data_IF_506086548406
#
_entry.id   IF_506086548406
#
_cell.length_a   1.000
_cell.length_b   1.000
_cell.length_c   1.000
_cell.angle_alpha   90.00
_cell.angle_beta   90.00
_cell.angle_gamma   90.00
#
_symmetry.space_group_name_H-M   'P 1'
#
loop_
_entity.id
_entity.type
_entity.pdbx_description
1 polymer ?
#
# COMPACT_ATOMS: atom_id res chain seq x y z
N UNK A 1 35.08 -43.37 -20.34
CA UNK A 1 35.42 -42.04 -19.55
C UNK A 1 34.09 -41.43 -19.48
N UNK A 2 33.20 -41.47 -18.61
CA UNK A 2 31.54 -40.98 -18.51
C UNK A 2 32.00 -39.61 -18.95
N UNK A 3 31.60 -38.73 -19.87
CA UNK A 3 31.01 -37.82 -19.75
C UNK A 3 29.73 -37.48 -19.03
N UNK A 4 29.46 -37.02 -17.99
CA UNK A 4 28.16 -36.06 -17.17
C UNK A 4 28.29 -34.79 -17.91
N UNK A 5 26.67 -34.65 -18.54
CA UNK A 5 26.46 -33.39 -19.01
C UNK A 5 25.46 -32.95 -18.09
N UNK A 6 25.56 -31.92 -17.60
CA UNK A 6 25.18 -31.18 -16.05
C UNK A 6 23.76 -30.08 -16.93
N UNK A 7 22.72 -30.93 -17.31
CA UNK A 7 21.90 -30.02 -17.46
C UNK A 7 21.44 -29.30 -16.82
N UNK A 8 21.97 -27.55 -17.17
CA UNK A 8 21.35 -26.79 -15.98
C UNK A 8 19.74 -26.37 -16.51
N UNK A 9 19.27 -26.87 -15.63
CA UNK A 9 17.40 -26.23 -15.91
C UNK A 9 17.48 -24.72 -15.41
N UNK A 10 17.02 -24.01 -16.45
CA UNK A 10 16.53 -23.09 -15.91
C UNK A 10 15.50 -23.20 -15.16
N UNK A 11 15.05 -22.67 -14.47
CA UNK A 11 13.70 -22.33 -13.65
C UNK A 11 13.12 -21.03 -13.95
N UNK A 12 12.49 -21.13 -15.11
CA UNK A 12 11.61 -19.93 -15.07
C UNK A 12 11.06 -19.73 -13.88
N UNK A 13 11.13 -19.00 -13.15
CA UNK A 13 10.15 -19.04 -12.18
C UNK A 13 9.05 -17.99 -12.66
N UNK A 14 7.44 -18.74 -13.32
CA UNK A 14 6.56 -17.49 -13.59
C UNK A 14 6.43 -16.57 -12.54
N UNK A 15 6.91 -15.06 -12.09
CA UNK A 15 6.22 -14.26 -11.66
C UNK A 15 4.91 -13.91 -12.42
N UNK A 16 3.63 -14.34 -11.97
CA UNK A 16 2.14 -14.91 -12.06
C UNK A 16 2.18 -13.75 -10.93
N UNK A 17 2.27 -12.47 -11.11
CA UNK A 17 2.10 -11.37 -10.92
C UNK A 17 1.16 -11.40 -11.15
N UNK A 18 -0.43 -11.61 -10.39
CA UNK A 18 -1.61 -10.91 -10.80
C UNK A 18 -1.70 -9.43 -11.31
N UNK A 19 -0.88 -8.77 -12.40
CA UNK A 19 -1.27 -7.82 -12.92
C UNK A 19 -2.51 -7.56 -13.08
N UNK A 20 -3.48 -6.91 -12.02
CA UNK A 20 -4.92 -6.13 -12.03
C UNK A 20 -4.20 -5.14 -13.37
N UNK A 21 -5.31 -5.74 -14.72
CA UNK A 21 -5.15 -5.14 -15.69
C UNK A 21 -5.09 -3.60 -15.93
N UNK A 22 -3.64 -3.38 -16.20
CA UNK A 22 -3.43 -1.64 -15.91
C UNK A 22 -2.46 -1.40 -15.18
N UNK A 23 -2.37 -2.00 -13.78
CA UNK A 23 -1.20 -1.76 -12.75
C UNK A 23 -0.11 -2.53 -12.90
N UNK A 24 0.72 -1.27 -12.72
CA UNK A 24 2.11 -1.63 -13.23
C UNK A 24 3.19 -1.15 -12.11
N UNK A 25 4.15 -1.71 -11.76
CA UNK A 25 5.20 -1.78 -10.76
C UNK A 25 6.27 -0.16 -10.57
N UNK A 26 5.61 0.83 -10.43
CA UNK A 26 5.92 1.97 -10.73
C UNK A 26 7.09 2.43 -9.37
N UNK A 27 7.61 1.60 -8.03
CA UNK A 27 8.46 1.78 -7.06
C UNK A 27 8.76 0.38 -6.27
N UNK A 28 10.23 -0.09 -5.88
CA UNK A 28 9.71 -1.37 -5.36
C UNK A 28 11.90 -0.87 -4.39
N UNK A 29 11.69 -1.28 -3.31
CA UNK A 29 12.55 -2.19 -2.68
C UNK A 29 12.69 -3.23 -2.28
N UNK A 30 13.80 -4.47 -3.05
CA UNK A 30 13.85 -5.89 -2.66
C UNK A 30 15.15 -6.09 -1.83
N UNK A 31 15.78 -5.15 -1.34
CA UNK A 31 16.84 -5.09 -0.73
C UNK A 31 17.51 -6.27 -0.62
N UNK A 32 18.27 -5.94 -1.96
CA UNK A 32 19.03 -7.21 -2.43
C UNK A 32 20.32 -6.58 -2.43
N UNK A 33 20.45 -5.77 -1.22
CA UNK A 33 22.43 -5.11 -1.07
C UNK A 33 22.31 -5.39 0.51
N UNK A 34 23.33 -4.94 0.98
CA UNK A 34 23.81 -4.77 2.18
C UNK A 34 24.49 -3.56 3.04
N UNK A 35 23.98 -3.11 4.09
CA UNK A 35 24.57 -2.50 5.04
C UNK A 35 22.86 -1.38 5.28
N UNK A 36 23.18 -0.27 5.50
CA UNK A 36 22.11 0.40 5.92
C UNK A 36 21.00 0.67 4.31
N UNK A 37 19.83 0.74 4.70
CA UNK A 37 19.01 0.94 3.84
C UNK A 37 19.45 1.98 3.05
N UNK A 38 18.67 2.31 1.83
CA UNK A 38 18.84 3.07 0.85
C UNK A 38 18.58 4.35 1.13
N UNK A 39 19.46 5.45 1.59
CA UNK A 39 18.97 6.79 1.59
C UNK A 39 18.36 7.54 0.78
N UNK A 40 18.23 6.62 -0.95
CA UNK A 40 17.20 7.56 -1.75
C UNK A 40 15.78 6.85 -1.36
N UNK A 41 15.59 6.24 -0.48
CA UNK A 41 14.35 5.48 -0.61
C UNK A 41 13.63 5.49 0.89
N UNK A 42 14.80 5.80 1.67
CA UNK A 42 14.12 5.65 2.91
C UNK A 42 14.87 7.00 3.52
N UNK A 43 14.33 7.36 4.80
CA UNK A 43 14.45 8.32 5.83
C UNK A 43 13.68 7.35 7.36
N UNK A 44 14.48 7.87 7.86
CA UNK A 44 14.08 8.32 9.80
C UNK A 44 13.34 8.70 10.47
N UNK A 45 12.47 8.74 11.45
CA UNK A 45 11.65 9.41 12.30
C UNK A 45 12.80 9.03 13.54
N UNK A 46 13.01 9.81 14.30
CA UNK A 46 14.13 9.83 15.39
C UNK A 46 13.40 10.62 16.84
N UNK A 47 14.65 9.53 17.90
CA UNK A 47 13.72 9.86 18.88
C UNK A 47 12.71 9.37 19.37
N UNK A 48 12.10 10.26 20.59
CA UNK A 48 10.76 9.59 21.60
C UNK A 48 9.49 10.49 20.95
N UNK A 49 9.93 11.13 19.90
CA UNK A 49 8.73 12.16 19.69
C UNK A 49 8.64 13.31 21.10
N UNK A 50 9.12 13.53 21.67
CA UNK A 50 9.21 14.62 22.46
C UNK A 50 9.66 16.12 21.80
N UNK A 51 9.65 17.34 21.82
CA UNK A 51 8.57 17.92 23.31
C UNK A 51 7.49 17.71 22.54
N UNK A 52 6.76 17.21 21.12
CA UNK A 52 5.92 17.91 20.57
C UNK A 52 4.28 16.71 20.71
N UNK A 53 5.25 15.26 20.72
CA UNK A 53 4.24 13.86 20.93
C UNK A 53 5.13 12.96 21.60
N UNK A 54 5.49 13.09 22.86
CA UNK A 54 6.24 12.48 23.58
C UNK A 54 5.55 11.20 23.69
N UNK A 55 6.66 10.04 23.38
CA UNK A 55 6.06 8.51 23.50
C UNK A 55 5.65 8.54 21.77
N UNK A 56 5.65 9.12 21.23
CA UNK A 56 4.79 9.14 20.12
C UNK A 56 3.49 9.18 19.95
N UNK A 57 3.10 9.92 21.03
CA UNK A 57 1.38 10.02 20.91
C UNK A 57 0.89 8.69 22.24
N UNK A 58 1.01 8.02 21.83
CA UNK A 58 0.53 6.55 22.63
C UNK A 58 1.94 6.08 23.93
N UNK A 59 2.62 6.64 24.16
CA UNK A 59 3.32 6.33 25.74
C UNK A 59 4.51 5.07 25.26
N UNK A 60 5.07 5.50 24.23
CA UNK A 60 5.60 4.29 23.43
C UNK A 60 6.86 4.08 24.52
N UNK A 61 7.92 3.02 24.47
CA UNK A 61 8.87 2.88 25.65
C UNK A 61 10.22 2.84 24.91
N UNK A 62 10.41 3.00 23.13
CA UNK A 62 12.14 3.23 22.61
C UNK A 62 12.12 4.49 22.01
N UNK A 63 13.41 4.63 21.78
CA UNK A 63 14.32 6.01 20.96
C UNK A 63 14.24 4.98 20.05
N UNK A 64 13.55 6.09 18.67
CA UNK A 64 14.03 5.53 17.39
C UNK A 64 15.57 6.15 17.04
N UNK A 65 15.82 5.37 16.18
CA UNK A 65 17.71 5.85 15.72
C UNK A 65 17.72 6.06 14.19
N UNK A 66 18.84 6.75 14.15
CA UNK A 66 18.79 7.15 12.75
C UNK A 66 20.13 6.23 12.43
N UNK A 67 20.38 5.50 10.96
CA UNK A 67 20.95 5.15 10.45
C UNK A 67 22.28 4.18 11.52
N UNK A 68 21.65 3.39 11.89
CA UNK A 68 22.37 2.48 13.21
C UNK A 68 21.59 0.78 12.51
N UNK A 69 22.85 0.55 12.32
CA UNK A 69 22.97 -1.16 11.58
C UNK A 69 22.25 -2.28 12.54
N UNK A 70 22.51 -1.49 14.22
CA UNK A 70 21.97 -2.86 14.97
C UNK A 70 20.35 -2.44 15.24
N UNK A 71 20.06 -1.59 14.84
CA UNK A 71 18.23 -1.61 14.65
C UNK A 71 17.58 -1.11 13.24
N UNK A 72 18.55 -1.13 12.44
CA UNK A 72 18.15 -0.89 10.73
C UNK A 72 19.03 -1.18 9.85
N UNK A 73 19.11 -2.41 9.49
CA UNK A 73 20.12 -3.23 8.10
C UNK A 73 19.19 -4.07 7.35
N UNK A 74 20.31 -3.85 5.85
CA UNK A 74 19.99 -4.88 4.78
C UNK A 74 20.78 -5.97 4.91
N UNK A 75 20.35 -7.59 5.36
CA UNK A 75 21.47 -8.76 5.13
C UNK A 75 20.58 -9.62 4.80
N UNK A 76 21.59 -10.40 4.22
CA UNK A 76 20.86 -11.49 4.12
C UNK A 76 19.65 -11.59 2.95
N UNK A 77 19.25 -10.20 1.90
CA UNK A 77 18.63 -10.27 0.93
C UNK A 77 16.97 -9.43 1.68
N UNK A 78 17.20 -9.26 2.90
CA UNK A 78 15.65 -8.89 3.55
C UNK A 78 16.35 -7.48 4.31
N UNK A 79 15.52 -6.69 4.34
CA UNK A 79 16.05 -5.68 5.19
C UNK A 79 14.57 -6.09 7.16
N UNK A 80 16.20 -5.82 7.77
CA UNK A 80 16.12 -6.06 9.34
C UNK A 80 16.00 -4.90 10.21
N UNK A 81 14.79 -4.64 10.60
CA UNK A 81 14.15 -3.85 11.90
C UNK A 81 14.20 -4.02 12.88
N UNK A 82 15.17 -3.79 13.98
CA UNK A 82 15.37 -4.40 15.19
C UNK A 82 14.90 -3.63 16.42
N UNK A 83 14.04 -4.06 17.40
CA UNK A 83 13.88 -3.35 18.60
C UNK A 83 14.89 -4.14 20.09
N UNK A 84 15.58 -3.54 20.54
CA UNK A 84 16.84 -3.63 21.62
C UNK A 84 16.22 -3.10 22.67
N UNK A 85 16.54 -3.98 23.63
CA UNK A 85 16.22 -3.67 25.43
C UNK A 85 17.80 -2.96 25.78
N UNK A 86 18.02 -1.58 25.55
CA UNK A 86 18.96 -0.94 26.46
C UNK A 86 18.58 0.55 26.63
N UNK A 87 19.87 0.68 27.18
CA UNK A 87 19.32 2.54 27.65
C UNK A 87 20.23 3.12 26.64
N UNK A 88 19.26 3.88 25.68
CA UNK A 88 19.43 4.50 24.38
C UNK A 88 18.92 6.00 24.51
N UNK A 89 19.22 7.33 24.50
CA UNK A 89 18.53 8.54 24.42
C UNK A 89 18.24 8.43 25.88
N UNK A 90 16.83 8.94 25.92
CA UNK A 90 15.77 9.25 26.67
C UNK A 90 15.10 7.92 27.77
N UNK A 91 15.42 6.46 26.78
CA UNK A 91 14.61 5.42 26.95
C UNK A 91 15.26 4.39 27.38
N UNK A 92 14.59 3.05 27.84
CA UNK A 92 15.30 1.69 28.04
C UNK A 92 15.09 0.68 26.66
N UNK A 93 14.81 1.22 25.56
CA UNK A 93 14.89 0.29 24.20
C UNK A 93 15.19 1.20 22.71
N UNK A 94 15.79 0.68 22.11
CA UNK A 94 16.04 1.14 21.01
C UNK A 94 15.22 0.85 19.72
N UNK A 95 15.21 1.15 18.21
CA UNK A 95 14.44 0.70 17.47
C UNK A 95 14.68 1.33 16.07
N UNK A 96 14.26 1.63 15.27
CA UNK A 96 14.35 2.37 14.13
C UNK A 96 12.94 2.59 13.35
N UNK A 97 12.15 3.60 12.70
CA UNK A 97 10.97 3.89 12.05
C UNK A 97 11.21 4.35 10.54
N UNK A 98 11.69 3.57 9.77
CA UNK A 98 11.51 4.04 8.46
C UNK A 98 10.88 4.55 8.11
N UNK A 99 11.12 5.91 6.96
CA UNK A 99 9.62 6.27 6.34
C UNK A 99 10.30 6.92 4.34
N UNK A 100 9.30 6.42 3.59
CA UNK A 100 9.45 6.80 2.78
C UNK A 100 9.07 8.72 2.39
N UNK A 101 8.80 9.35 2.83
CA UNK A 101 8.58 10.95 3.17
C UNK A 101 8.99 11.50 2.09
N UNK A 102 8.71 12.36 1.07
CA UNK A 102 9.46 12.69 -0.48
C UNK A 102 10.57 12.30 -0.98
N UNK A 103 10.62 10.58 -0.58
CA UNK A 103 11.51 9.80 -1.53
C UNK A 103 10.54 8.75 -2.18
N UNK A 104 8.92 8.61 -1.38
CA UNK A 104 7.85 8.21 -2.74
C UNK A 104 6.73 7.98 -1.72
N UNK A 105 6.09 9.01 -2.42
CA UNK A 105 4.64 9.57 -1.99
C UNK A 105 3.71 9.11 -2.65
N UNK A 106 3.01 8.42 -2.50
CA UNK A 106 1.37 7.68 -3.14
C UNK A 106 0.31 8.25 -3.13
N UNK A 107 -0.82 8.67 -4.22
CA UNK A 107 -1.89 8.43 -3.61
C UNK A 107 -2.39 7.24 -4.70
N UNK A 108 -3.21 6.42 -4.27
CA UNK A 108 -3.56 5.70 -4.66
C UNK A 108 -2.97 4.08 -5.61
N UNK A 109 -3.07 3.62 -5.28
CA UNK A 109 -2.41 2.23 -6.19
C UNK A 109 -2.65 0.90 -5.14
N UNK A 110 -2.14 -0.45 -5.42
CA UNK A 110 -1.27 -1.20 -4.62
C UNK A 110 -0.39 -1.02 -3.80
N UNK A 111 -0.58 -1.05 -2.55
CA UNK A 111 0.99 -1.47 -2.04
C UNK A 111 0.90 -3.27 -1.02
N UNK A 112 2.16 -3.41 -1.66
CA UNK A 112 2.50 -4.79 -0.97
C UNK A 112 4.06 -4.56 -0.32
N UNK A 113 3.50 -5.43 0.56
CA UNK A 113 5.13 -5.65 1.88
C UNK A 113 5.13 -6.75 2.26
N UNK A 114 5.99 -7.66 1.44
CA UNK A 114 6.24 -9.23 2.37
C UNK A 114 7.06 -8.73 3.51
N UNK A 115 6.39 -9.54 4.72
CA UNK A 115 6.96 -9.08 5.84
C UNK A 115 7.05 -10.46 6.89
N UNK A 116 8.16 -10.86 7.84
CA UNK A 116 7.80 -11.33 9.16
C UNK A 116 8.12 -10.82 10.19
N UNK A 117 6.60 -11.01 10.99
CA UNK A 117 6.78 -10.06 12.56
C UNK A 117 7.22 -10.96 13.57
N UNK A 118 7.88 -9.66 14.60
CA UNK A 118 8.18 -9.87 15.49
C UNK A 118 7.30 -11.14 17.12
N UNK A 119 7.45 -10.92 17.58
CA UNK A 119 6.91 -12.29 18.51
C UNK A 119 6.90 -11.21 20.09
N UNK A 120 6.13 -11.78 20.82
CA UNK A 120 6.38 -11.89 22.62
C UNK A 120 5.61 -10.70 23.45
N UNK A 121 5.15 -10.50 23.86
CA UNK A 121 4.52 -9.57 24.64
C UNK A 121 5.11 -8.37 24.84
N UNK A 122 4.80 -7.15 24.34
CA UNK A 122 5.12 -5.87 24.30
C UNK A 122 5.73 -5.43 22.60
N UNK A 123 5.53 -6.19 21.51
CA UNK A 123 5.90 -6.01 20.87
C UNK A 123 4.94 -4.82 19.82
N UNK A 124 5.20 -3.97 19.11
CA UNK A 124 3.85 -3.40 18.25
C UNK A 124 4.45 -2.93 16.72
N UNK A 125 4.84 -4.26 16.05
CA UNK A 125 5.35 -3.93 14.70
C UNK A 125 3.96 -3.08 13.28
N UNK A 126 4.42 -2.19 13.15
CA UNK A 126 3.28 -1.54 12.09
C UNK A 126 4.24 -1.25 10.55
N UNK A 127 3.62 -1.63 9.83
CA UNK A 127 3.53 -1.88 8.16
C UNK A 127 1.81 -0.69 8.09
N UNK A 128 2.34 0.85 7.59
CA UNK A 128 1.01 2.30 7.70
C UNK A 128 1.95 3.03 7.12
N UNK A 129 0.65 3.76 6.86
CA UNK A 129 1.21 4.85 5.80
C UNK A 129 0.56 6.34 6.36
N UNK A 130 0.81 7.32 6.35
CA UNK A 130 0.71 8.72 6.77
C UNK A 130 0.81 9.86 5.69
N UNK A 131 -0.14 11.07 5.54
CA UNK A 131 -0.23 11.95 4.87
C UNK A 131 1.23 12.69 4.44
N UNK A 132 1.21 12.83 3.52
CA UNK A 132 3.16 13.69 3.38
C UNK A 132 2.84 15.63 3.11
N UNK A 133 1.42 15.89 3.04
CA UNK A 133 1.02 17.13 2.56
C UNK A 133 0.20 17.72 3.86
N UNK A 134 -0.29 16.86 4.49
CA UNK A 134 -0.85 16.83 6.18
C UNK A 134 -2.33 18.45 5.09
N UNK A 135 -2.61 17.99 4.11
CA UNK A 135 -3.75 18.96 3.82
C UNK A 135 -5.01 19.63 4.74
N UNK A 136 -5.24 18.98 5.40
CA UNK A 136 -6.34 18.87 5.65
C UNK A 136 -6.19 19.12 7.05
N UNK A 137 -5.26 19.19 7.86
CA UNK A 137 -4.50 19.32 9.31
C UNK A 137 -3.67 18.42 9.88
N UNK A 138 -2.95 18.47 11.05
CA UNK A 138 -2.41 17.62 11.83
C UNK A 138 -3.14 16.20 11.85
N UNK A 139 -2.41 15.05 12.28
CA UNK A 139 -3.54 14.06 12.48
C UNK A 139 -4.35 14.35 13.37
N UNK A 140 -5.41 13.83 13.40
CA UNK A 140 -5.90 12.51 12.44
C UNK A 140 -6.85 13.52 10.69
N UNK A 141 -7.10 14.63 11.33
CA UNK A 141 -7.47 15.27 10.35
C UNK A 141 -7.13 14.67 8.53
N UNK A 142 -5.87 14.96 8.46
CA UNK A 142 -5.12 14.40 6.98
C UNK A 142 -4.92 12.74 6.85
N UNK A 143 -5.37 12.18 8.07
CA UNK A 143 -5.43 10.68 7.67
C UNK A 143 -4.50 9.98 7.99
N UNK A 144 -4.43 8.66 7.84
CA UNK A 144 -3.53 7.52 7.98
C UNK A 144 -3.95 6.13 8.02
N UNK A 145 -3.23 4.82 6.61
CA UNK A 145 -3.91 3.73 6.94
C UNK A 145 -2.77 2.73 7.10
N UNK A 146 -3.31 2.38 8.70
CA UNK A 146 -2.47 1.13 8.62
C UNK A 146 -2.76 -0.31 8.27
N UNK A 147 -1.74 -0.58 7.20
CA UNK A 147 -1.80 -1.78 6.17
C UNK A 147 -1.93 -2.96 7.06
N UNK A 148 -1.00 -2.65 7.95
CA UNK A 148 -0.47 -4.24 9.16
C UNK A 148 -0.41 -3.56 10.66
N UNK A 149 -0.81 -3.30 11.13
CA UNK A 149 -0.72 -3.42 13.11
C UNK A 149 -0.50 -5.06 13.32
N UNK A 150 0.17 -5.47 14.25
CA UNK A 150 -0.06 -6.80 15.21
C UNK A 150 0.88 -6.12 16.51
N UNK A 151 -0.02 -6.96 17.69
CA UNK A 151 0.73 -6.37 19.04
C UNK A 151 0.59 -7.93 19.74
N UNK A 152 2.27 -8.09 20.41
CA UNK A 152 2.79 -9.74 20.99
C UNK A 152 2.36 -9.90 21.64
N UNK A 153 0.88 -9.62 22.50
CA UNK A 153 0.36 -10.25 23.66
C UNK A 153 -1.15 -10.92 22.69
N UNK A 154 -1.06 -10.83 21.47
CA UNK A 154 -2.38 -11.19 20.84
C UNK A 154 -2.17 -11.65 19.61
N UNK A 155 -1.02 -12.79 19.41
CA UNK A 155 -0.79 -13.77 18.48
C UNK A 155 -1.30 -13.84 17.29
N UNK A 156 -0.90 -14.16 16.46
CA UNK A 156 -1.68 -14.79 14.97
C UNK A 156 -2.30 -13.39 14.58
N UNK A 157 -2.78 -12.49 15.25
CA UNK A 157 -3.66 -11.09 15.03
C UNK A 157 -3.15 -10.53 14.14
N UNK A 158 -3.71 -10.10 12.99
CA UNK A 158 -3.53 -8.77 12.19
C UNK A 158 -4.62 -7.64 11.86
N UNK A 159 -4.25 -6.53 12.36
CA UNK A 159 -5.19 -5.23 12.09
C UNK A 159 -4.70 -4.68 10.98
N UNK A 160 -5.93 -4.44 10.28
CA UNK A 160 -5.83 -3.30 9.22
C UNK A 160 -6.69 -2.05 9.55
N UNK A 161 -6.35 -0.87 9.71
CA UNK A 161 -7.04 0.43 10.51
C UNK A 161 -6.76 1.80 9.08
N UNK A 162 -8.25 2.29 9.52
CA UNK A 162 -8.00 3.57 9.45
C UNK A 162 -8.55 4.87 10.20
N UNK A 163 -7.28 5.83 10.20
CA UNK A 163 -7.43 7.04 11.23
C UNK A 163 -7.99 8.04 10.34
N UNK A 164 -9.13 8.86 11.03
CA UNK A 164 -9.48 9.93 10.11
C UNK A 164 -9.92 10.64 11.51
N UNK A 165 -10.75 12.03 11.01
CA UNK A 165 -11.14 13.39 12.00
C UNK A 165 -12.21 11.99 12.76
N UNK A 166 -13.40 12.01 12.04
CA UNK A 166 -14.61 11.20 12.42
C UNK A 166 -13.58 9.83 12.98
N UNK A 167 -13.24 9.23 12.58
CA UNK A 167 -13.04 7.62 12.85
C UNK A 167 -11.65 7.66 13.54
N UNK A 168 -11.34 7.70 14.67
CA UNK A 168 -10.28 7.08 15.65
C UNK A 168 -10.53 6.96 16.84
N UNK A 169 -9.01 6.63 17.19
CA UNK A 169 -9.40 5.43 18.77
C UNK A 169 -9.54 6.53 19.75
N UNK A 170 -8.68 7.97 19.83
CA UNK A 170 -9.18 8.90 20.71
C UNK A 170 -10.14 9.24 21.46
N UNK A 171 -11.60 8.66 20.26
CA UNK A 171 -12.59 9.31 20.63
C UNK A 171 -13.48 7.72 20.45
N UNK A 172 -12.95 6.80 20.10
CA UNK A 172 -13.61 5.13 20.01
C UNK A 172 -14.06 5.39 18.73
N UNK A 173 -14.17 5.31 17.82
CA UNK A 173 -14.79 5.84 16.68
C UNK A 173 -14.12 5.12 15.10
N UNK A 174 -13.03 4.40 15.32
CA UNK A 174 -12.19 4.06 14.75
C UNK A 174 -12.51 2.82 13.49
N UNK A 175 -12.56 2.76 12.39
CA UNK A 175 -12.78 1.83 11.52
C UNK A 175 -11.55 1.24 11.12
N UNK A 176 -11.83 -0.45 11.48
CA UNK A 176 -10.60 -1.57 10.92
C UNK A 176 -11.39 -3.20 11.09
N UNK A 177 -10.70 -3.52 10.34
CA UNK A 177 -10.64 -5.18 10.81
C UNK A 177 -9.79 -6.17 11.22
N UNK A 178 -9.78 -7.16 11.28
CA UNK A 178 -8.84 -8.35 11.92
C UNK A 178 -9.18 -9.27 10.91
N UNK A 179 -7.67 -9.84 10.65
CA UNK A 179 -7.58 -11.79 10.39
C UNK A 179 -6.60 -12.32 11.28
N UNK A 180 -6.93 -13.67 11.83
CA UNK A 180 -5.88 -14.85 11.93
C UNK A 180 -5.19 -15.65 10.82
N UNK A 181 -3.80 -14.96 10.94
CA UNK A 181 -2.80 -15.49 10.29
C UNK A 181 -1.89 -16.36 11.63
N UNK A 182 -1.86 -17.54 11.38
CA UNK A 182 -1.26 -18.72 12.72
C UNK A 182 0.46 -18.69 12.81
N UNK A 183 1.02 -18.10 11.11
CA UNK A 183 2.37 -18.35 10.84
C UNK A 183 3.02 -16.88 11.02
N UNK A 184 2.23 -15.83 11.52
CA UNK A 184 2.62 -14.33 10.98
C UNK A 184 3.74 -13.81 11.92
N UNK A 185 4.32 -14.49 12.80
CA UNK A 185 5.68 -14.59 13.49
C UNK A 185 6.32 -15.36 13.37
N UNK A 186 6.19 -16.76 12.71
CA UNK A 186 7.10 -17.64 11.85
C UNK A 186 7.71 -17.53 10.57
N UNK A 187 6.78 -17.34 9.49
CA UNK A 187 6.71 -17.25 8.06
C UNK A 187 6.37 -15.85 7.88
N UNK A 188 6.65 -15.28 6.39
CA UNK A 188 6.87 -14.40 5.71
C UNK A 188 5.07 -14.73 4.70
N UNK A 189 4.68 -13.58 5.13
CA UNK A 189 3.08 -13.27 4.27
C UNK A 189 3.12 -11.92 3.78
N UNK A 190 2.09 -11.51 2.53
CA UNK A 190 2.41 -10.02 2.26
C UNK A 190 0.52 -9.67 2.39
N UNK A 191 1.40 -8.37 3.11
CA UNK A 191 0.41 -7.33 3.18
C UNK A 191 0.33 -6.58 2.50
N UNK A 192 -1.09 -6.06 2.44
CA UNK A 192 -1.36 -5.22 0.76
C UNK A 192 -2.86 -4.37 1.16
N UNK A 193 -2.62 -3.63 0.78
CA UNK A 193 -4.16 -2.75 0.58
C UNK A 193 -4.10 -2.32 -0.88
N UNK A 194 -4.90 -2.37 -1.91
CA UNK A 194 -5.74 -1.62 -2.94
C UNK A 194 -6.39 -0.41 -2.61
N UNK A 195 -6.01 0.58 -2.71
CA UNK A 195 -6.52 1.82 -2.73
C UNK A 195 -6.78 2.70 -3.81
N UNK A 196 -8.17 2.93 -3.98
CA UNK A 196 -8.46 3.59 -4.54
C UNK A 196 -9.50 5.13 -4.47
N UNK A 197 -9.84 5.88 -5.54
CA UNK A 197 -10.75 6.93 -4.84
C UNK A 197 -11.74 7.00 -4.14
N UNK A 198 -12.57 5.64 -4.30
CA UNK A 198 -14.13 5.26 -3.63
C UNK A 198 -14.04 4.05 -2.33
N UNK A 199 -12.42 3.58 -1.87
CA UNK A 199 -12.62 2.70 -1.11
C UNK A 199 -10.78 2.28 -0.95
N UNK A 200 -10.98 1.88 -0.27
CA UNK A 200 -9.45 0.89 0.83
C UNK A 200 -9.58 -0.59 0.83
N UNK A 201 -9.10 -1.40 -0.05
CA UNK A 201 -9.09 -2.80 0.76
C UNK A 201 -8.06 -3.42 1.27
N UNK A 202 -8.04 -4.44 2.49
CA UNK A 202 -7.12 -4.36 3.14
C UNK A 202 -6.96 -6.03 2.88
N UNK A 203 -5.50 -6.75 2.97
CA UNK A 203 -5.85 -7.99 1.96
C UNK A 203 -4.33 -8.96 3.44
N UNK A 204 -4.22 -10.08 3.59
CA UNK A 204 -3.29 -10.81 4.11
C UNK A 204 -3.10 -12.24 2.79
N UNK A 205 -1.90 -12.19 2.26
CA UNK A 205 -2.04 -13.27 0.80
C UNK A 205 -2.89 -13.34 0.25
N UNK A 206 -3.63 -12.28 -0.54
CA UNK A 206 -4.43 -11.98 -1.40
C UNK A 206 -5.67 -12.21 -0.85
N UNK A 207 -5.73 -12.53 0.70
CA UNK A 207 -7.20 -12.49 1.29
C UNK A 207 -7.47 -11.64 2.12
N UNK A 208 -8.44 -10.94 0.74
CA UNK A 208 -9.40 -9.86 2.08
C UNK A 208 -10.11 -9.55 3.15
N UNK A 209 -9.96 -8.92 3.85
CA UNK A 209 -10.35 -9.27 5.32
C UNK A 209 -11.28 -7.52 5.60
N UNK A 210 -10.83 -7.06 5.02
CA UNK A 210 -11.46 -5.40 5.20
C UNK A 210 -11.58 -4.44 4.52
N UNK A 211 -12.80 -3.91 3.89
CA UNK A 211 -13.05 -2.56 2.98
C UNK A 211 -13.28 -1.36 3.76
N UNK A 212 -12.94 -0.33 3.67
CA UNK A 212 -13.39 1.07 3.95
C UNK A 212 -13.67 1.97 2.97
N UNK A 213 -15.28 2.05 2.77
CA UNK A 213 -15.62 2.79 1.69
C UNK A 213 -15.43 3.99 2.04
N UNK A 214 -15.64 5.18 0.69
CA UNK A 214 -15.89 6.58 0.58
C UNK A 214 -16.67 6.74 1.34
N UNK A 215 -17.12 7.81 2.36
CA UNK A 215 -17.78 8.76 2.70
C UNK A 215 -17.93 10.17 2.15
N UNK A 216 -18.86 10.83 2.67
CA UNK A 216 -18.81 12.34 1.66
C UNK A 216 -18.32 13.44 2.98
N UNK A 217 -17.29 13.82 2.57
CA UNK A 217 -16.39 14.57 3.45
C UNK A 217 -15.41 14.26 3.50
N UNK A 218 -14.09 15.74 4.52
CA UNK A 218 -12.95 14.86 4.28
C UNK A 218 -12.20 14.65 5.47
N UNK A 219 -13.36 14.72 6.49
CA UNK A 219 -13.65 14.50 8.03
C UNK A 219 -13.35 12.84 7.89
N UNK A 220 -13.99 12.54 6.95
CA UNK A 220 -13.98 10.64 7.01
C UNK A 220 -13.37 10.36 5.51
N UNK A 221 -12.98 10.82 4.58
CA UNK A 221 -12.35 10.29 3.32
C UNK A 221 -11.24 11.54 3.15
N UNK A 222 -10.02 11.53 4.25
CA UNK A 222 -8.77 12.59 3.61
C UNK A 222 -8.04 11.60 2.80
N UNK A 223 -8.02 10.34 2.34
CA UNK A 223 -7.08 9.31 1.31
C UNK A 223 -7.55 10.01 -0.04
N UNK A 224 -7.13 11.04 -0.45
CA UNK A 224 -7.02 11.79 -1.74
C UNK A 224 -5.60 12.32 -2.23
N UNK A 225 -4.66 12.63 -0.85
CA UNK A 225 -3.78 13.38 -1.34
C UNK A 225 -2.80 12.34 -1.41
N UNK A 226 -0.91 12.76 -0.93
CA UNK A 226 -0.22 11.53 -1.26
C UNK A 226 -0.04 10.99 0.00
N UNK A 227 0.23 9.91 0.27
CA UNK A 227 0.71 9.67 1.75
C UNK A 227 2.05 9.04 1.36
N UNK A 228 3.07 9.08 2.27
CA UNK A 228 4.09 7.82 2.69
C UNK A 228 3.98 6.96 3.41
N UNK A 229 4.78 5.45 3.09
CA UNK A 229 5.07 4.33 3.62
C UNK A 229 5.91 4.68 5.39
N UNK A 230 6.18 3.73 6.03
CA UNK A 230 6.23 3.59 7.28
C UNK A 230 6.15 2.44 7.72
N UNK A 231 7.62 2.18 8.09
CA UNK A 231 7.74 0.54 9.03
C UNK A 231 8.31 1.21 10.00
N UNK A 232 7.64 0.19 11.31
CA UNK A 232 8.92 0.47 12.57
C UNK A 232 8.49 -0.83 13.41
N UNK A 233 9.07 -0.98 14.85
CA UNK A 233 8.64 -1.56 15.67
C UNK A 233 8.68 -1.10 16.57
N UNK A 234 7.58 -0.69 17.22
CA UNK A 234 7.29 0.34 19.13
C UNK A 234 7.44 -1.18 19.85
N UNK A 235 7.63 -0.34 20.53
CA UNK A 235 7.86 -0.78 22.18
C UNK A 235 6.64 -0.48 23.54
N UNK A 236 5.82 -1.40 24.14
CA UNK A 236 4.82 -1.11 24.90
C UNK A 236 3.92 -0.42 24.67
N UNK A 237 3.63 1.39 24.64
CA UNK A 237 2.54 2.13 24.59
C UNK A 237 1.39 1.87 24.89
N UNK A 238 0.30 2.45 24.72
CA UNK A 238 -1.01 2.35 25.59
C UNK A 238 -1.67 0.96 24.84
N UNK A 239 -1.24 0.50 23.49
CA UNK A 239 -1.50 -0.85 23.23
C UNK A 239 -1.02 -1.38 22.91
N UNK A 240 0.24 -1.84 22.20
CA UNK A 240 1.29 -3.22 22.37
C UNK A 240 1.90 -3.12 23.47
N UNK A 241 1.42 -2.60 25.06
CA UNK A 241 2.03 -2.89 26.29
C UNK A 241 0.90 -3.00 27.41
N UNK A 242 -0.27 -3.16 26.43
CA UNK A 242 -1.69 -3.38 27.53
C UNK A 242 -1.33 -4.28 28.78
N UNK A 243 -0.69 -5.07 28.37
CA UNK A 243 -0.20 -6.40 29.27
C UNK A 243 0.58 -6.41 29.55
N UNK A 244 1.88 -5.56 29.32
CA UNK A 244 2.97 -5.72 29.64
C UNK A 244 4.16 -5.72 28.46
N UNK A 245 5.42 -5.51 29.26
CA UNK A 245 6.30 -5.92 28.55
C UNK A 245 7.31 -6.87 28.75
N UNK A 246 7.33 -8.25 28.05
CA UNK A 246 8.42 -9.02 28.21
C UNK A 246 9.92 -8.24 28.14
N UNK A 247 10.83 -8.41 29.32
CA UNK A 247 11.89 -7.99 28.49
C UNK A 247 12.74 -8.97 28.02
N UNK A 248 13.06 -10.24 28.77
CA UNK A 248 13.36 -11.53 27.96
C UNK A 248 13.20 -11.90 26.85
N UNK A 249 12.39 -11.40 26.08
CA UNK A 249 12.09 -11.79 24.38
C UNK A 249 12.89 -10.74 23.58
N UNK A 250 13.60 -9.97 24.07
CA UNK A 250 14.84 -8.71 22.84
C UNK A 250 15.66 -9.55 23.11
N UNK A 251 16.73 -9.31 21.64
CA UNK A 251 15.95 -7.91 20.93
C UNK A 251 14.68 -9.22 19.81
N UNK A 252 13.67 -8.44 19.52
CA UNK A 252 13.01 -8.81 18.36
C UNK A 252 12.85 -7.76 17.17
N UNK A 253 12.66 -8.82 16.23
CA UNK A 253 13.19 -8.48 14.14
C UNK A 253 11.57 -8.61 13.66
N UNK A 254 11.72 -7.50 12.68
CA UNK A 254 10.71 -7.82 11.61
C UNK A 254 11.75 -7.54 10.55
N UNK A 255 11.60 -8.94 9.54
CA UNK A 255 12.26 -8.68 8.44
C UNK A 255 11.04 -8.52 7.26
N UNK A 256 11.31 -7.94 6.14
CA UNK A 256 11.07 -7.29 4.86
C UNK A 256 11.76 -8.05 4.21
N UNK A 257 11.05 -8.92 3.62
CA UNK A 257 11.64 -9.06 1.77
C UNK A 257 11.36 -8.25 1.00
N UNK A 258 10.11 -7.23 0.66
CA UNK A 258 10.04 -6.25 -0.28
C UNK A 258 9.30 -5.49 0.45
N UNK A 259 9.11 -4.02 -0.56
CA UNK A 259 7.83 -3.19 -0.27
C UNK A 259 8.30 -2.98 -2.24
N UNK A 260 6.71 -3.05 -2.35
CA UNK A 260 6.40 -2.93 -3.73
C UNK A 260 5.64 -2.07 -3.75
N UNK A 261 4.96 -1.15 -4.86
CA UNK A 261 4.01 -0.01 -4.85
C UNK A 261 3.41 -0.31 -6.36
N UNK A 262 2.46 -0.42 -6.57
CA UNK A 262 1.63 -0.68 -8.60
C UNK A 262 1.30 0.29 -8.81
N UNK A 263 0.87 1.36 -9.45
CA UNK A 263 -0.08 2.19 -9.91
C UNK A 263 -0.73 1.96 -11.40
N UNK A 264 -1.91 2.23 -11.61
CA UNK A 264 -2.95 2.36 -12.71
C UNK A 264 -1.50 3.40 -13.63
N UNK A 265 -1.15 2.66 -15.19
CA UNK A 265 -0.67 3.85 -15.82
C UNK A 265 -1.37 3.72 -17.36
N UNK A 266 -0.85 4.12 -18.05
CA UNK A 266 -1.53 4.23 -19.48
C UNK A 266 -0.01 3.52 -20.35
N UNK A 267 -0.71 2.91 -21.59
CA UNK A 267 0.45 2.53 -22.63
C UNK A 267 1.33 3.14 -22.88
N UNK A 268 1.75 4.48 -22.37
CA UNK A 268 2.73 4.99 -22.94
C UNK A 268 3.52 5.37 -21.57
N UNK A 269 3.16 4.15 -20.54
CA UNK A 269 4.66 4.21 -19.45
C UNK A 269 4.37 5.18 -18.22
N UNK A 270 3.24 6.34 -18.40
CA UNK A 270 2.61 7.22 -17.69
C UNK A 270 1.54 7.54 -17.14
N UNK A 271 2.08 7.38 -15.58
CA UNK A 271 0.85 7.36 -14.07
C UNK A 271 -0.16 8.25 -14.41
N UNK A 272 -1.33 7.72 -14.50
CA UNK A 272 -2.46 7.88 -14.95
C UNK A 272 -2.76 9.18 -14.02
N UNK A 273 -2.57 10.53 -14.00
CA UNK A 273 -3.39 11.80 -13.19
C UNK A 273 -5.42 11.93 -12.96
N UNK A 274 -5.22 12.18 -11.60
CA UNK A 274 -6.78 12.23 -11.15
C UNK A 274 -7.49 12.63 -12.57
N UNK A 275 -8.52 12.07 -12.93
CA UNK A 275 -9.61 12.20 -14.03
C UNK A 275 -9.18 12.24 -15.37
N UNK A 276 -7.90 11.64 -15.52
CA UNK A 276 -7.85 10.75 -16.48
C UNK A 276 -8.01 9.10 -16.96
N UNK A 277 -8.01 8.20 -18.34
CA UNK A 277 -8.39 7.40 -18.19
C UNK A 277 -7.97 6.24 -19.03
N UNK A 278 -7.92 5.10 -18.66
CA UNK A 278 -7.22 3.98 -19.03
C UNK A 278 -8.25 3.32 -20.04
N UNK A 279 -7.75 3.09 -21.08
CA UNK A 279 -8.86 2.41 -22.01
C UNK A 279 -7.80 1.02 -22.71
N UNK A 280 -7.99 -0.29 -21.89
CA UNK A 280 -7.49 -1.30 -22.55
C UNK A 280 -8.25 -3.03 -23.05
N UNK A 281 -7.97 -3.91 -23.72
CA UNK A 281 -6.66 -3.52 -24.36
C UNK A 281 -7.30 -2.62 -25.91
N UNK A 282 -5.94 -1.93 -26.59
CA UNK A 282 -6.22 -0.77 -27.76
C UNK A 282 -5.05 -2.12 -28.36
N UNK A 283 -5.00 -2.76 -29.78
CA UNK A 283 -6.91 -2.79 -29.74
C UNK A 283 -7.97 -3.51 -29.00
N UNK A 284 -9.45 -3.40 -29.42
CA UNK A 284 -10.33 -3.87 -28.71
C UNK A 284 -10.32 -5.28 -29.69
N UNK A 285 -10.27 -6.26 -28.47
CA UNK A 285 -10.89 -7.64 -29.14
C UNK A 285 -12.37 -7.85 -29.29
N UNK A 286 -12.56 -7.86 -30.15
CA UNK A 286 -13.86 -8.37 -31.11
C UNK A 286 -15.15 -7.00 -30.37
N UNK A 287 -14.58 -5.77 -30.25
CA UNK A 287 -15.06 -4.61 -29.97
C UNK A 287 -15.34 -4.49 -28.11
N UNK A 288 -14.29 -5.18 -27.43
CA UNK A 288 -14.59 -5.85 -26.02
C UNK A 288 -13.13 -4.83 -25.54
N UNK A 289 -13.65 -3.88 -24.41
CA UNK A 289 -12.32 -2.71 -23.63
C UNK A 289 -12.75 -2.59 -22.32
N UNK A 290 -11.74 -2.48 -21.26
CA UNK A 290 -12.15 -1.65 -20.31
C UNK A 290 -11.81 -0.37 -20.35
N UNK A 291 -12.54 0.75 -19.50
CA UNK A 291 -12.29 1.69 -19.37
C UNK A 291 -11.86 1.97 -17.61
N UNK A 292 -11.03 2.26 -17.00
CA UNK A 292 -10.48 2.63 -15.96
C UNK A 292 -10.30 3.73 -15.67
N UNK A 293 -10.36 4.43 -14.31
CA UNK A 293 -10.17 5.91 -14.44
C UNK A 293 -9.63 6.18 -12.89
N UNK A 294 -8.91 6.79 -12.98
CA UNK A 294 -8.29 7.18 -11.46
C UNK A 294 -8.61 8.35 -11.02
N UNK A 295 -8.94 8.08 -9.65
CA UNK A 295 -9.51 9.74 -8.46
C UNK A 295 -11.12 9.82 -8.66
N UNK A 296 -11.52 9.57 -9.58
CA UNK A 296 -13.21 10.06 -10.09
C UNK A 296 -13.55 9.07 -10.49
N UNK A 297 -14.97 8.55 -10.24
CA UNK A 297 -16.47 7.93 -10.84
C UNK A 297 -16.60 8.51 -12.34
N UNK A 298 -16.63 7.85 -13.31
CA UNK A 298 -17.30 7.63 -14.33
C UNK A 298 -18.40 8.41 -14.22
N UNK A 299 -19.12 9.68 -15.03
CA UNK A 299 -20.53 9.89 -14.99
C UNK A 299 -21.41 9.31 -15.99
N UNK A 300 -20.73 10.11 -17.57
CA UNK A 300 -21.16 9.86 -18.74
C UNK A 300 -20.09 9.06 -19.62
N UNK A 301 -20.44 8.47 -20.50
CA UNK A 301 -19.84 7.29 -21.40
C UNK A 301 -20.57 7.61 -22.85
N UNK A 302 -19.89 7.88 -23.89
CA UNK A 302 -19.96 7.73 -25.04
C UNK A 302 -19.40 7.35 -26.51
N UNK A 303 -19.86 6.50 -26.96
CA UNK A 303 -18.99 6.08 -28.07
C UNK A 303 -19.20 6.55 -29.44
N UNK A 304 -18.17 6.54 -30.30
CA UNK A 304 -19.04 7.26 -31.44
C UNK A 304 -18.05 6.49 -32.72
N UNK A 305 -18.59 6.46 -33.95
CA UNK A 305 -17.54 6.22 -34.87
C UNK A 305 -17.06 7.58 -35.45
N UNK A 306 -16.21 7.01 -36.98
CA UNK A 306 -15.35 8.34 -36.99
C UNK A 306 -16.19 9.08 -37.80
N UNK A 307 -17.47 9.03 -38.16
CA UNK A 307 -18.49 10.03 -38.73
C UNK A 307 -19.17 10.39 -37.59
N UNK A 308 -18.78 10.33 -36.39
CA UNK A 308 -19.76 10.99 -35.54
C UNK A 308 -21.06 10.96 -35.24
N UNK A 309 -21.18 9.78 -35.60
CA UNK A 309 -22.41 8.16 -34.97
C UNK A 309 -22.37 8.34 -33.48
N UNK A 310 -22.91 8.26 -32.98
CA UNK A 310 -23.06 7.68 -31.70
C UNK A 310 -22.99 5.85 -31.99
N UNK A 311 -22.57 5.19 -31.03
CA UNK A 311 -22.82 3.87 -31.55
C UNK A 311 -23.16 2.94 -29.97
N UNK A 312 -24.13 2.05 -29.78
CA UNK A 312 -24.55 1.33 -29.05
C UNK A 312 -23.22 0.34 -28.44
N UNK A 313 -23.62 0.42 -26.62
CA UNK A 313 -22.41 -0.58 -26.54
C UNK A 313 -23.22 -1.13 -24.99
N UNK A 314 -22.63 -2.32 -24.68
CA UNK A 314 -23.68 -2.92 -23.29
C UNK A 314 -21.87 -2.42 -22.41
N UNK A 315 -22.37 -2.20 -21.61
CA UNK A 315 -21.31 -2.33 -20.30
C UNK A 315 -21.19 -3.25 -18.76
N UNK A 316 -20.52 -3.34 -18.40
CA UNK A 316 -20.77 -3.84 -16.92
C UNK A 316 -19.69 -2.77 -16.14
N UNK A 317 -20.01 -2.64 -14.50
CA UNK A 317 -19.05 -2.07 -13.97
C UNK A 317 -18.32 -2.85 -12.93
N UNK A 318 -17.53 -2.54 -12.37
CA UNK A 318 -16.48 -3.57 -11.54
C UNK A 318 -15.71 -2.19 -10.96
N UNK A 319 -15.26 -2.45 -9.54
CA UNK A 319 -14.51 -2.36 -8.44
C UNK A 319 -13.89 -0.60 -9.57
N UNK A 320 -12.72 -0.84 -10.78
CA UNK A 320 -11.82 -0.26 -10.95
C UNK A 320 -11.89 0.61 -12.11
N UNK A 321 -13.15 0.52 -12.69
CA UNK A 321 -14.24 0.54 -14.03
C UNK A 321 -15.22 -0.19 -14.68
N UNK A 322 -14.97 0.47 -16.11
CA UNK A 322 -16.25 0.17 -16.91
C UNK A 322 -15.88 -0.82 -18.53
N UNK A 323 -16.41 -2.17 -18.03
CA UNK A 323 -15.82 -3.16 -19.27
C UNK A 323 -16.88 -2.37 -20.46
N UNK A 324 -16.30 -2.22 -21.44
CA UNK A 324 -17.46 -2.06 -22.76
C UNK A 324 -17.36 -3.39 -24.01
N UNK A 325 -18.56 -3.41 -24.06
CA UNK A 325 -19.10 -4.61 -25.20
C UNK A 325 -19.81 -3.75 -26.85
N UNK A 326 -19.22 -3.41 -28.08
CA UNK A 326 -19.88 -2.71 -28.69
C UNK A 326 -20.32 -3.52 -29.50
N UNK A 327 -21.89 -3.14 -29.55
CA UNK A 327 -22.49 -3.78 -30.60
C UNK A 327 -22.20 -4.10 -32.05
N UNK A 328 -21.69 -3.07 -32.49
CA UNK A 328 -21.21 -3.13 -33.89
C UNK A 328 -19.38 -3.20 -33.94
N UNK A 329 -18.85 -3.85 -34.57
CA UNK A 329 -17.61 -4.84 -34.13
C UNK A 329 -17.03 -4.25 -35.73
N UNK A 330 -17.87 -4.07 -36.77
CA UNK A 330 -17.17 -3.66 -38.50
C UNK A 330 -16.63 -2.34 -37.98
N UNK A 331 -16.25 -1.32 -37.49
CA UNK A 331 -15.96 0.12 -37.18
C UNK A 331 -14.24 -1.08 -37.30
N UNK A 332 -13.06 0.10 -37.67
CA UNK A 332 -11.68 -0.30 -37.61
C UNK A 332 -11.55 0.67 -36.20
N UNK A 333 -12.01 1.96 -35.94
CA UNK A 333 -11.72 2.80 -34.76
C UNK A 333 -12.66 3.23 -34.20
N UNK A 334 -12.89 3.88 -32.87
CA UNK A 334 -13.96 4.26 -32.69
C UNK A 334 -13.48 5.47 -31.62
N UNK A 335 -14.16 6.70 -31.04
CA UNK A 335 -13.55 7.92 -30.34
C UNK A 335 -14.47 7.94 -29.18
N UNK A 336 -14.06 7.32 -27.75
CA UNK A 336 -14.86 7.35 -27.15
C UNK A 336 -14.19 8.46 -25.96
N UNK A 337 -15.55 8.44 -25.60
CA UNK A 337 -15.37 10.25 -24.64
C UNK A 337 -16.00 9.69 -23.18
N UNK A 338 -15.04 10.06 -22.36
CA UNK A 338 -15.76 9.84 -20.91
C UNK A 338 -15.65 11.05 -19.91
N UNK A 339 -16.67 11.35 -19.35
CA UNK A 339 -16.84 12.43 -18.28
C UNK A 339 -16.72 12.09 -16.86
N UNK A 340 -16.27 12.49 -16.34
CA UNK A 340 -16.04 12.27 -14.87
C UNK A 340 -17.34 13.18 -13.42
N UNK A 341 -17.81 12.14 -12.87
CA UNK A 341 -18.25 13.55 -11.48
C UNK A 341 -17.54 14.68 -11.46
N UNK A 342 -16.42 14.77 -11.78
CA UNK A 342 -15.35 16.04 -11.78
C UNK A 342 -15.51 16.71 -12.39
N UNK A 343 -16.43 16.33 -13.72
CA UNK A 343 -16.59 17.43 -14.64
C UNK A 343 -15.31 17.09 -15.60
N UNK A 344 -14.10 16.23 -15.56
CA UNK A 344 -13.13 15.99 -16.09
C UNK A 344 -13.69 15.15 -17.84
N UNK A 345 -13.56 16.06 -18.94
CA UNK A 345 -13.28 14.97 -19.95
C UNK A 345 -12.40 14.73 -20.49
N UNK A 346 -11.93 13.40 -21.06
CA UNK A 346 -11.32 12.85 -21.45
C UNK A 346 -11.73 12.43 -23.13
N UNK A 347 -11.10 12.41 -24.06
CA UNK A 347 -11.70 11.64 -25.14
C UNK A 347 -10.57 10.54 -25.76
N UNK A 348 -10.65 9.06 -26.16
CA UNK A 348 -9.80 8.39 -26.53
C UNK A 348 -9.90 7.53 -27.75
N UNK A 349 -8.53 7.51 -28.69
CA UNK A 349 -9.34 6.41 -30.00
C UNK A 349 -8.66 5.23 -29.63
N UNK A 350 -10.08 4.27 -29.72
CA UNK A 350 -9.80 2.67 -29.62
C UNK A 350 -9.63 1.78 -30.96
N UNK A 351 -8.70 1.52 -31.22
CA UNK A 351 -8.58 0.16 -32.66
C UNK A 351 -9.61 -1.02 -32.12
N UNK A 352 -10.14 -0.96 -33.00
CA UNK A 352 -10.97 -2.60 -33.10
C UNK A 352 -10.53 -3.58 -34.35
N UNK A 353 -10.35 -4.48 -33.45
CA UNK A 353 -9.27 -5.62 -34.34
C UNK A 353 -11.01 -6.62 -35.16
#
# INVERSE_FOLDING_TARGET
>A
MNIIIRIIGLFLISNSVFAQEGYELVWSDEFDYSGLPDEKKWSYDIGDGCPNVCGWGNNELEYYTERRLENARVEDDHLIITAIKENFGTKSYSSARLITKEKGDWTYGRIEVRAKLPSGRGTWPAIWMLSTDWSYGGWPESGEIDIMEHVGYEPNKIYGTVHTKAYHHSIGTQKGGEITVEDCEDEFHIYAIDWSHSKIDFFVDNRKYFTFTKESGADKWPFDKRFHLLLNIAVGGNWGGVEGVDESVFPQEMKVDYVRVYQLINDAGKKLGTGQVLMSPNPANEGRFTINTIGSDIDKLEVYNMSGRQLPYIKSMHAEGIDIKLSDTHQQMVMVLVENKNGTRTSSKMLID
#
